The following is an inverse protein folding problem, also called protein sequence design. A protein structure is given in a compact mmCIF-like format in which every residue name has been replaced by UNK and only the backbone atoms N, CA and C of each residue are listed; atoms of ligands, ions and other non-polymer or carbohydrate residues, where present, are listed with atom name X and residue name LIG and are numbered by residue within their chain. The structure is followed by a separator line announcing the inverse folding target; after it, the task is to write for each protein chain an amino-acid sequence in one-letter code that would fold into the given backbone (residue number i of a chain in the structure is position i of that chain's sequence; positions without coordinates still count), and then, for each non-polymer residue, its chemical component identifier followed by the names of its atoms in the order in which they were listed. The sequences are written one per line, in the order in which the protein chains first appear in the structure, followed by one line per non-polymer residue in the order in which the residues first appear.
data_IF_586529069660
#
_entry.id   IF_586529069660
#
_cell.length_a   1.000
_cell.length_b   1.000
_cell.length_c   1.000
_cell.angle_alpha   90.00
_cell.angle_beta   90.00
_cell.angle_gamma   90.00
#
_symmetry.space_group_name_H-M   'P 1'
#
loop_
_entity.id
_entity.type
_entity.pdbx_description
1 polymer ?
#
# COMPACT_ATOMS: atom_id res chain seq x y z
N UNK A 1 -7.27 12.83 1.01
CA UNK A 1 -8.75 13.72 0.34
C UNK A 1 -8.11 12.85 -1.39
N UNK A 2 -7.13 13.37 -2.12
CA UNK A 2 -6.76 12.83 -3.21
C UNK A 2 -6.03 11.42 -3.15
N UNK A 3 -5.81 10.87 -2.71
CA UNK A 3 -6.40 8.90 -2.91
C UNK A 3 -7.13 8.39 -3.10
N UNK A 4 -7.99 8.73 -2.37
CA UNK A 4 -9.45 7.95 -2.41
C UNK A 4 -9.54 8.37 -3.60
N UNK A 5 -9.46 9.25 -4.46
CA UNK A 5 -10.08 10.03 -5.90
C UNK A 5 -9.63 9.31 -6.91
N UNK A 6 -7.88 9.03 -6.73
CA UNK A 6 -7.04 8.20 -7.24
C UNK A 6 -7.75 6.87 -7.45
N UNK A 7 -7.40 6.41 -6.31
CA UNK A 7 -7.96 5.01 -6.33
C UNK A 7 -9.42 4.68 -7.11
N UNK A 8 -10.39 5.83 -6.96
CA UNK A 8 -11.88 5.67 -7.55
C UNK A 8 -11.76 5.74 -9.12
N UNK A 9 -10.87 6.58 -9.28
CA UNK A 9 -10.76 6.24 -10.89
C UNK A 9 -10.02 5.67 -11.54
N UNK A 10 -8.83 5.23 -10.28
CA UNK A 10 -8.26 3.29 -11.02
C UNK A 10 -8.90 2.31 -11.35
N UNK A 11 -10.08 2.45 -9.89
CA UNK A 11 -11.46 1.18 -9.49
C UNK A 11 -12.48 1.63 -11.30
N UNK A 12 -12.58 2.49 -11.49
CA UNK A 12 -13.76 2.41 -12.61
C UNK A 12 -12.94 2.24 -13.56
N UNK A 13 -11.33 2.60 -14.25
CA UNK A 13 -11.09 2.17 -15.59
C UNK A 13 -10.63 0.76 -15.38
N UNK A 14 -10.47 0.42 -14.38
CA UNK A 14 -9.81 -1.64 -14.54
C UNK A 14 -11.17 -2.81 -14.80
N UNK A 15 -10.68 -3.22 -15.23
CA UNK A 15 -11.72 -4.38 -15.59
C UNK A 15 -11.93 -5.30 -14.72
N UNK A 16 -10.49 -5.66 -14.37
CA UNK A 16 -10.92 -7.14 -13.28
C UNK A 16 -9.78 -7.05 -12.12
N UNK A 17 -8.53 -6.52 -12.38
CA UNK A 17 -7.43 -6.30 -11.63
C UNK A 17 -6.61 -5.40 -11.14
N UNK A 18 -6.50 -4.70 -10.48
CA UNK A 18 -5.56 -3.35 -9.81
C UNK A 18 -4.90 -3.99 -9.09
N UNK A 19 -3.12 -3.75 -9.69
CA UNK A 19 -1.79 -3.71 -8.91
C UNK A 19 -1.65 -2.06 -8.13
N UNK A 20 -1.01 -2.21 -6.95
CA UNK A 20 -0.85 -1.43 -6.34
C UNK A 20 0.99 -1.49 -5.18
N UNK A 21 1.83 -0.67 -5.71
CA UNK A 21 3.07 -0.82 -5.05
C UNK A 21 2.53 0.54 -3.73
N UNK A 22 3.03 -0.15 -2.75
CA UNK A 22 2.91 0.84 -1.31
C UNK A 22 3.70 0.42 0.02
N UNK A 23 4.22 1.16 0.48
CA UNK A 23 5.30 1.05 1.59
C UNK A 23 4.78 0.60 2.51
N UNK A 24 5.26 -0.88 3.49
CA UNK A 24 4.52 -1.42 4.54
C UNK A 24 5.55 -0.49 5.94
N UNK A 25 4.81 0.06 7.19
CA UNK A 25 4.98 0.81 7.66
C UNK A 25 5.91 -0.55 8.85
N UNK A 26 5.55 -1.91 9.09
CA UNK A 26 6.19 -2.76 10.17
C UNK A 26 7.94 -2.83 9.25
N UNK A 27 8.09 -3.03 8.14
CA UNK A 27 9.38 -2.97 7.49
C UNK A 27 10.22 -1.77 7.49
N UNK A 28 9.28 -0.61 7.88
CA UNK A 28 9.76 0.91 8.02
C UNK A 28 10.14 1.17 9.26
N UNK A 29 9.30 0.90 10.66
CA UNK A 29 9.80 0.89 11.56
C UNK A 29 10.94 0.25 12.00
N UNK A 30 11.44 -0.42 11.34
CA UNK A 30 12.63 -1.21 12.23
C UNK A 30 13.76 -0.49 11.38
N UNK A 31 13.27 -0.79 10.10
CA UNK A 31 15.00 0.73 9.54
C UNK A 31 14.93 1.93 10.38
N UNK A 32 13.54 2.43 10.61
CA UNK A 32 13.92 3.88 11.51
C UNK A 32 14.36 3.82 12.90
N UNK A 33 14.31 2.41 13.52
CA UNK A 33 14.93 2.16 14.58
C UNK A 33 16.31 2.03 14.36
N UNK A 34 16.15 1.18 13.06
CA UNK A 34 18.28 1.19 12.88
C UNK A 34 18.93 2.23 12.34
N UNK A 35 18.22 3.39 11.50
CA UNK A 35 18.58 4.54 11.02
C UNK A 35 18.79 5.55 12.01
N UNK A 36 17.38 5.80 13.14
CA UNK A 36 17.47 6.63 14.42
C UNK A 36 18.45 6.27 15.53
N UNK A 37 19.22 4.89 15.01
CA UNK A 37 20.93 4.84 16.08
C UNK A 37 21.71 5.13 15.07
N UNK A 38 21.64 5.64 13.92
CA UNK A 38 22.79 5.36 13.63
C UNK A 38 23.33 6.48 12.58
N UNK A 39 22.21 7.60 12.56
CA UNK A 39 22.24 9.21 11.99
C UNK A 39 21.58 10.55 12.76
N UNK A 40 20.86 10.16 13.69
CA UNK A 40 19.89 10.78 14.60
C UNK A 40 18.71 12.39 13.89
N UNK A 41 18.48 11.83 12.63
CA UNK A 41 17.76 12.72 11.70
C UNK A 41 16.57 12.20 11.16
N UNK A 42 15.43 12.19 11.58
CA UNK A 42 13.94 11.85 11.36
C UNK A 42 13.76 12.41 10.10
N UNK A 43 13.73 10.72 9.31
CA UNK A 43 13.24 10.87 7.99
C UNK A 43 11.24 10.70 8.05
N UNK A 44 11.22 11.90 7.02
CA UNK A 44 9.57 12.00 6.81
C UNK A 44 9.12 10.96 5.37
N UNK A 45 8.90 9.91 6.34
CA UNK A 45 8.38 8.63 5.46
C UNK A 45 6.97 9.00 5.24
N UNK A 46 6.07 8.28 4.08
CA UNK A 46 4.28 8.44 3.73
C UNK A 46 4.12 7.36 3.89
N UNK A 47 4.22 6.85 5.41
CA UNK A 47 3.29 5.58 5.71
C UNK A 47 1.88 5.50 5.16
N UNK A 48 1.37 4.08 4.62
CA UNK A 48 0.15 4.03 4.53
C UNK A 48 0.09 2.49 4.67
N UNK A 49 -0.84 2.03 5.79
CA UNK A 49 -0.98 0.89 6.12
C UNK A 49 -1.65 -0.23 5.42
N UNK A 50 -1.63 -1.17 4.90
CA UNK A 50 -2.26 -2.21 3.80
C UNK A 50 -4.13 -1.94 4.15
N UNK A 51 -4.34 -1.71 5.50
CA UNK A 51 -5.94 -1.28 5.69
C UNK A 51 -6.45 -0.41 5.08
N UNK A 52 -5.54 0.77 5.43
CA UNK A 52 -5.74 2.11 4.91
C UNK A 52 -5.85 1.47 3.06
N UNK A 53 -4.83 0.87 2.41
CA UNK A 53 -4.97 0.51 1.45
C UNK A 53 -6.28 -0.13 0.30
N UNK A 54 -6.65 -1.33 1.38
CA UNK A 54 -7.67 -2.17 0.92
C UNK A 54 -8.95 -1.46 1.22
N UNK A 55 -9.54 -0.66 2.20
CA UNK A 55 -10.31 0.10 2.72
C UNK A 55 -11.12 0.92 1.31
N UNK A 56 -9.76 1.78 0.42
CA UNK A 56 -10.16 2.34 -0.70
C UNK A 56 -10.21 1.23 -1.61
N UNK A 57 -10.38 0.53 -1.93
CA UNK A 57 -10.59 -0.46 -3.12
C UNK A 57 -11.90 -1.37 -2.36
N UNK A 58 -11.81 -1.44 -1.35
CA UNK A 58 -13.68 -2.14 -0.65
C UNK A 58 -14.76 -1.11 -1.13
N UNK A 59 -14.36 -0.02 -0.85
CA UNK A 59 -15.78 1.21 -1.62
C UNK A 59 -16.12 0.87 -2.73
N UNK A 60 -14.94 0.45 -4.01
CA UNK A 60 -15.51 0.46 -5.09
C UNK A 60 -15.18 -0.40 -5.74
N UNK A 61 -15.85 -1.75 -4.52
CA UNK A 61 -16.00 -3.28 -5.53
C UNK A 61 -15.22 -3.97 -5.71
N UNK A 62 -13.82 -3.74 -4.88
CA UNK A 62 -12.81 -4.31 -5.00
C UNK A 62 -12.30 -5.21 -3.70
N UNK A 63 -11.92 -6.45 -3.95
CA UNK A 63 -11.19 -7.30 -2.99
C UNK A 63 -9.72 -7.06 -2.56
N UNK A 64 -8.61 -7.92 -2.03
CA UNK A 64 -7.54 -7.83 -1.54
C UNK A 64 -6.99 -9.21 -2.36
N UNK A 65 -6.73 -9.35 -3.76
CA UNK A 65 -6.67 -10.81 -3.75
C UNK A 65 -5.05 -11.53 -3.61
N UNK A 66 -4.23 -10.80 -3.64
CA UNK A 66 -2.49 -11.45 -3.37
C UNK A 66 -1.98 -9.71 -2.40
N UNK A 67 -1.12 -9.95 -1.59
CA UNK A 67 -0.04 -8.75 -1.49
C UNK A 67 1.20 -9.89 -1.23
N UNK A 68 2.11 -9.38 -2.50
CA UNK A 68 3.51 -9.91 -2.19
C UNK A 68 4.32 -8.48 -1.69
N UNK A 69 5.13 -9.58 -0.78
CA UNK A 69 6.66 -8.72 0.05
C UNK A 69 7.43 -8.63 -1.13
N UNK A 70 8.21 -7.87 -1.75
CA UNK A 70 9.24 -7.48 -2.48
C UNK A 70 10.28 -7.37 -1.83
N UNK A 71 11.06 -8.28 -1.50
CA UNK A 71 12.41 -8.50 -0.13
C UNK A 71 12.53 -7.71 1.20
N UNK A 72 12.82 -8.67 2.09
CA UNK A 72 12.99 -8.24 3.58
C UNK A 72 14.28 -7.19 3.93
N UNK A 73 14.66 -6.73 2.94
CA UNK A 73 14.95 -5.34 2.54
C UNK A 73 14.60 -4.37 2.23
N UNK A 74 13.65 -4.29 1.50
CA UNK A 74 12.87 -3.05 0.86
C UNK A 74 11.75 -3.08 1.69
N UNK A 75 11.29 -1.97 1.51
CA UNK A 75 9.70 -1.80 2.48
C UNK A 75 8.51 -1.76 1.65
N UNK A 76 8.83 -1.86 0.60
CA UNK A 76 8.02 -1.82 -1.12
C UNK A 76 7.21 -2.67 -0.84
N UNK A 77 5.87 -3.13 -0.80
CA UNK A 77 4.95 -4.40 -1.10
C UNK A 77 4.12 -4.21 -2.49
N UNK A 78 3.72 -4.63 -2.91
CA UNK A 78 2.51 -5.10 -3.84
C UNK A 78 1.70 -5.95 -3.80
N UNK A 79 0.51 -4.68 -3.61
CA UNK A 79 -1.09 -5.75 -3.44
C UNK A 79 -1.66 -5.41 -4.66
N UNK A 80 -2.31 -6.84 -5.05
CA UNK A 80 -2.94 -6.99 -6.44
C UNK A 80 -4.87 -6.82 -5.73
N UNK A 81 -5.72 -6.05 -6.11
CA UNK A 81 -6.76 -6.39 -6.55
C UNK A 81 -7.82 -6.81 -7.60
N UNK A 82 -8.86 -8.08 -6.84
CA UNK A 82 -9.70 -7.92 -8.06
C UNK A 82 -11.18 -7.83 -7.85
N UNK A 83 -11.64 -7.23 -8.65
CA UNK A 83 -13.38 -6.97 -8.99
C UNK A 83 -14.35 -7.87 -7.99
N UNK A 84 -15.42 -7.66 -7.18
CA UNK A 84 -16.48 -8.57 -6.73
C UNK A 84 -17.10 -8.73 -8.05
N UNK A 85 -17.37 -9.86 -8.60
CA UNK A 85 -18.57 -9.61 -9.22
C UNK A 85 -19.87 -9.60 -8.45
N UNK A 86 -20.69 -9.01 -9.22
CA UNK A 86 -22.13 -8.51 -8.89
C UNK A 86 -22.92 -9.87 -8.39
#
# INVERSE_FOLDING_TARGET
ELRRKVVGELCRVARRHVAMSYFNPKTLRALEQKLRRLRGRKLSVFNTPLAEVTAYFEVNGFELARNFRLDAINNLHLAVFERVPD
#
